data_IF_416558023454
#
_entry.id   IF_416558023454
#
_cell.length_a   1.000
_cell.length_b   1.000
_cell.length_c   1.000
_cell.angle_alpha   90.00
_cell.angle_beta   90.00
_cell.angle_gamma   90.00
#
_symmetry.space_group_name_H-M   'P 1'
#
loop_
_entity.id
_entity.type
_entity.pdbx_description
1 polymer ?
#
# COMPACT_ATOMS: atom_id res chain seq x y z
N UNK A 1 13.73 24.43 -14.71
CA UNK A 1 12.35 25.25 -14.05
C UNK A 1 11.17 24.84 -15.05
N UNK A 2 10.19 24.68 -14.08
CA UNK A 2 8.98 25.14 -14.96
C UNK A 2 8.55 26.02 -15.64
N UNK A 3 9.05 26.71 -16.69
CA UNK A 3 8.77 28.09 -16.82
C UNK A 3 7.48 27.78 -17.92
N UNK A 4 6.20 27.64 -17.70
CA UNK A 4 5.20 27.83 -17.77
C UNK A 4 4.75 28.84 -18.09
N UNK A 5 4.36 29.55 -18.75
CA UNK A 5 3.11 30.76 -19.06
C UNK A 5 1.77 30.47 -17.93
N UNK A 6 1.71 31.03 -17.07
CA UNK A 6 0.58 31.25 -16.42
C UNK A 6 -0.45 31.84 -16.80
N UNK A 7 -1.73 30.80 -17.27
CA UNK A 7 -2.77 31.32 -17.65
C UNK A 7 -3.76 31.72 -16.27
N UNK A 8 -4.34 32.47 -16.03
CA UNK A 8 -4.90 32.90 -14.72
C UNK A 8 -6.11 31.65 -14.46
N UNK A 9 -6.74 31.12 -15.72
CA UNK A 9 -7.70 29.96 -15.79
C UNK A 9 -7.26 28.67 -14.46
N UNK A 10 -5.94 28.87 -14.38
CA UNK A 10 -5.50 27.83 -14.05
C UNK A 10 -5.62 27.50 -11.93
N UNK A 11 -6.35 28.24 -11.26
CA UNK A 11 -6.85 28.37 -10.02
C UNK A 11 -8.11 27.53 -10.08
N UNK A 12 -8.87 27.18 -11.24
CA UNK A 12 -9.89 26.92 -11.19
C UNK A 12 -10.55 25.31 -11.66
N UNK A 13 -9.81 24.28 -11.35
CA UNK A 13 -10.22 23.29 -11.37
C UNK A 13 -11.21 22.45 -10.84
N UNK A 14 -12.28 22.12 -11.32
CA UNK A 14 -13.17 21.70 -10.85
C UNK A 14 -13.28 20.57 -10.08
N UNK A 15 -13.83 21.03 -9.05
CA UNK A 15 -14.22 20.14 -7.52
C UNK A 15 -14.84 19.03 -8.26
N UNK A 16 -14.50 18.23 -8.55
CA UNK A 16 -15.32 16.62 -9.17
C UNK A 16 -15.25 16.17 -7.15
N UNK A 17 -16.53 16.60 -6.83
CA UNK A 17 -16.60 15.46 -5.01
C UNK A 17 -15.12 15.26 -4.87
N UNK A 18 -14.80 15.96 -3.26
CA UNK A 18 -14.26 15.86 -2.32
C UNK A 18 -12.83 15.33 -2.61
N UNK A 19 -12.05 15.63 -3.06
CA UNK A 19 -9.82 15.25 -3.13
C UNK A 19 -10.14 15.60 -1.58
N UNK A 20 -10.28 14.85 -0.33
CA UNK A 20 -9.46 15.16 0.77
C UNK A 20 -8.20 14.78 0.74
N UNK A 21 -6.84 15.79 0.83
CA UNK A 21 -5.70 15.80 1.29
C UNK A 21 -5.11 14.61 1.87
N UNK A 22 -6.15 13.86 2.63
CA UNK A 22 -5.69 12.45 3.18
C UNK A 22 -6.13 11.47 2.47
N UNK A 23 -5.99 9.86 2.84
CA UNK A 23 -6.05 8.88 2.92
C UNK A 23 -7.47 9.21 3.85
N UNK A 24 -8.56 9.04 3.53
CA UNK A 24 -10.06 8.69 5.13
C UNK A 24 -8.72 7.42 5.76
N UNK A 25 -7.79 7.85 7.08
CA UNK A 25 -7.31 6.91 7.80
C UNK A 25 -8.28 6.26 8.83
N UNK A 26 -9.13 7.33 9.07
CA UNK A 26 -10.86 6.76 9.94
C UNK A 26 -11.93 5.88 9.25
N UNK A 27 -12.47 6.27 7.84
CA UNK A 27 -13.48 5.48 7.31
C UNK A 27 -12.99 3.76 7.19
N UNK A 28 -12.31 3.93 6.34
CA UNK A 28 -11.34 1.88 6.10
C UNK A 28 -11.33 1.38 6.98
N UNK A 29 -10.75 2.22 8.34
CA UNK A 29 -10.78 1.67 9.50
C UNK A 29 -11.79 1.10 10.39
N UNK A 30 -13.06 1.72 10.37
CA UNK A 30 -14.18 1.40 10.45
C UNK A 30 -15.05 -0.46 9.48
N UNK A 31 -14.57 -0.19 8.65
CA UNK A 31 -14.61 -1.54 8.29
C UNK A 31 -13.66 -2.80 8.41
N UNK A 32 -12.84 -2.70 8.34
CA UNK A 32 -11.90 -3.33 9.18
C UNK A 32 -11.58 -3.64 10.53
N UNK A 33 -12.55 -2.91 11.60
CA UNK A 33 -12.22 -3.28 13.47
C UNK A 33 -12.89 -4.36 13.41
N UNK A 34 -13.15 -5.21 12.82
CA UNK A 34 -13.20 -6.74 13.03
C UNK A 34 -11.93 -7.42 13.23
N UNK A 35 -11.03 -7.52 14.01
CA UNK A 35 -9.99 -8.31 14.56
C UNK A 35 -10.40 -9.61 14.92
N UNK A 36 -10.78 -10.57 13.44
CA UNK A 36 -10.43 -11.69 13.74
C UNK A 36 -10.81 -11.88 11.85
N UNK A 37 -9.88 -12.68 11.24
CA UNK A 37 -10.14 -13.30 10.27
C UNK A 37 -11.17 -13.14 9.43
N UNK A 38 -11.77 -12.60 8.57
CA UNK A 38 -13.04 -12.45 8.49
C UNK A 38 -13.83 -13.90 8.03
N UNK A 39 -14.43 -14.03 8.62
CA UNK A 39 -15.50 -15.34 8.44
C UNK A 39 -15.86 -15.29 6.94
N UNK A 40 -15.57 -15.76 5.95
CA UNK A 40 -15.99 -15.57 4.38
C UNK A 40 -16.78 -17.06 4.48
N UNK A 41 -17.98 -16.94 3.43
CA UNK A 41 -18.95 -17.99 3.06
C UNK A 41 -18.13 -18.55 2.25
N UNK A 42 -16.86 -19.72 3.03
CA UNK A 42 -16.38 -20.58 1.90
C UNK A 42 -17.22 -21.69 2.08
N UNK A 43 -16.84 -22.25 0.85
CA UNK A 43 -17.28 -23.63 0.45
C UNK A 43 -16.72 -24.89 1.36
N UNK A 44 -17.36 -26.03 2.06
CA UNK A 44 -17.02 -27.13 2.78
C UNK A 44 -15.43 -27.75 2.47
N UNK A 45 -15.42 -27.41 1.15
CA UNK A 45 -14.21 -28.18 0.42
C UNK A 45 -12.79 -26.90 0.53
N UNK A 46 -13.28 -25.98 0.70
CA UNK A 46 -12.76 -24.28 -0.47
C UNK A 46 -11.79 -23.73 0.72
N UNK A 47 -10.39 -24.40 0.60
CA UNK A 47 -8.92 -23.75 1.98
C UNK A 47 -8.35 -22.49 1.48
N UNK A 48 -8.80 -21.29 1.31
CA UNK A 48 -7.95 -20.06 1.64
C UNK A 48 -7.23 -19.87 2.43
N UNK A 49 -5.99 -19.22 2.94
CA UNK A 49 -5.27 -18.83 3.70
C UNK A 49 -6.15 -18.83 5.13
N UNK A 50 -6.78 -17.55 5.07
CA UNK A 50 -7.74 -17.36 6.06
C UNK A 50 -7.67 -18.34 6.73
N UNK A 51 -8.65 -19.39 6.01
CA UNK A 51 -9.31 -20.41 6.65
C UNK A 51 -7.88 -21.74 7.09
N UNK A 52 -7.06 -21.86 6.92
CA UNK A 52 -5.58 -22.52 6.92
C UNK A 52 -5.40 -21.92 8.34
N UNK A 53 -4.49 -20.67 8.21
CA UNK A 53 -4.40 -19.59 10.18
C UNK A 53 -5.52 -19.44 10.91
N UNK A 54 -6.77 -19.62 10.67
CA UNK A 54 -8.26 -20.25 12.12
C UNK A 54 -7.73 -21.65 11.87
N UNK A 55 -7.43 -22.81 11.16
CA UNK A 55 -8.04 -23.78 11.44
C UNK A 55 -6.27 -24.31 12.28
N UNK A 56 -5.46 -23.93 11.73
CA UNK A 56 -4.36 -24.52 12.14
C UNK A 56 -3.31 -23.27 13.03
N UNK A 57 -3.82 -22.44 13.26
CA UNK A 57 -3.59 -21.50 14.16
C UNK A 57 -1.57 -20.70 13.57
N UNK A 58 -1.22 -19.52 14.00
CA UNK A 58 -0.24 -18.89 13.64
C UNK A 58 1.26 -20.25 13.09
N UNK A 59 1.78 -19.94 12.05
CA UNK A 59 3.50 -20.84 11.77
C UNK A 59 4.39 -20.50 12.30
N UNK A 60 4.66 -21.37 13.67
CA UNK A 60 5.13 -21.55 14.67
C UNK A 60 6.39 -23.06 14.33
N UNK A 61 7.35 -22.91 14.84
CA UNK A 61 8.09 -23.99 14.79
C UNK A 61 7.95 -24.81 16.39
N UNK A 62 8.59 -25.84 16.50
CA UNK A 62 8.38 -26.78 17.52
C UNK A 62 9.88 -26.59 18.18
N UNK A 63 10.20 -26.08 19.41
CA UNK A 63 11.74 -26.09 20.31
C UNK A 63 12.20 -27.23 20.39
N UNK A 64 11.11 -28.57 21.24
CA UNK A 64 11.59 -29.73 21.60
C UNK A 64 12.48 -30.58 21.12
N UNK A 65 12.26 -31.08 19.63
CA UNK A 65 12.97 -31.59 19.32
C UNK A 65 12.71 -33.14 19.01
N UNK A 66 11.00 -33.44 19.57
CA UNK A 66 10.70 -34.48 19.85
C UNK A 66 10.69 -35.68 18.16
N UNK A 67 10.63 -36.96 18.01
CA UNK A 67 10.54 -37.59 17.13
C UNK A 67 9.18 -37.40 15.98
N UNK A 68 8.23 -37.17 16.50
CA UNK A 68 6.81 -36.77 16.22
C UNK A 68 6.96 -35.91 14.99
N UNK A 69 8.27 -34.61 14.91
CA UNK A 69 8.56 -33.28 13.91
C UNK A 69 9.21 -33.69 12.78
N UNK A 70 9.22 -34.82 12.34
CA UNK A 70 10.19 -35.28 11.58
C UNK A 70 9.45 -36.48 10.40
N UNK A 71 8.21 -36.70 10.85
CA UNK A 71 7.10 -36.93 9.45
C UNK A 71 6.45 -36.10 8.51
N UNK A 72 6.95 -36.59 7.38
CA UNK A 72 6.54 -36.07 6.00
C UNK A 72 5.23 -35.09 6.11
N UNK A 73 4.12 -36.14 6.77
CA UNK A 73 2.82 -35.06 6.63
C UNK A 73 2.78 -33.89 7.70
N UNK A 74 3.25 -33.77 9.34
CA UNK A 74 4.03 -32.87 10.01
C UNK A 74 4.49 -31.68 9.03
N UNK A 75 6.07 -32.04 8.53
CA UNK A 75 6.11 -31.05 7.38
C UNK A 75 5.56 -30.20 6.61
N UNK A 76 4.47 -30.93 5.65
CA UNK A 76 3.74 -30.82 5.07
C UNK A 76 3.49 -30.00 5.67
N UNK A 77 2.14 -30.12 6.73
CA UNK A 77 1.01 -29.02 7.39
C UNK A 77 1.76 -27.90 7.55
N UNK A 78 3.27 -27.90 8.25
CA UNK A 78 3.75 -26.61 8.19
C UNK A 78 4.00 -25.83 6.88
N UNK A 79 4.54 -26.90 5.91
CA UNK A 79 5.00 -25.44 4.68
C UNK A 79 3.48 -25.24 4.11
N UNK A 80 2.30 -25.71 4.68
CA UNK A 80 1.45 -25.14 4.16
C UNK A 80 0.62 -23.30 4.82
N UNK A 81 1.01 -24.04 6.18
CA UNK A 81 0.58 -22.71 7.28
C UNK A 81 1.37 -21.45 7.01
N UNK A 82 2.97 -21.93 6.54
CA UNK A 82 3.70 -21.18 5.89
C UNK A 82 3.38 -20.07 4.92
N UNK A 83 2.81 -21.22 3.71
CA UNK A 83 2.43 -20.54 2.69
C UNK A 83 1.41 -19.54 2.70
N UNK A 84 0.47 -19.74 3.78
CA UNK A 84 -0.97 -19.17 4.13
C UNK A 84 -0.57 -17.48 4.27
N UNK A 85 0.26 -17.66 5.66
CA UNK A 85 1.03 -16.41 6.27
C UNK A 85 1.99 -15.83 5.36
N UNK A 86 2.71 -16.34 4.47
CA UNK A 86 3.31 -15.38 3.46
C UNK A 86 2.57 -14.92 2.54
N UNK A 87 1.14 -15.52 1.85
CA UNK A 87 0.26 -14.86 1.21
C UNK A 87 -0.06 -13.91 1.82
N UNK A 88 -1.13 -14.23 2.92
CA UNK A 88 -1.96 -12.85 3.74
C UNK A 88 -0.84 -11.61 3.87
N UNK A 89 0.46 -11.80 4.35
CA UNK A 89 1.21 -10.71 5.00
C UNK A 89 1.89 -10.05 3.50
N UNK A 90 1.92 -10.57 2.43
CA UNK A 90 2.61 -9.99 1.18
C UNK A 90 1.40 -9.74 0.39
N UNK A 91 -0.04 -9.57 0.69
CA UNK A 91 -1.40 -9.09 0.11
C UNK A 91 -1.15 -7.38 0.79
N UNK A 92 -1.14 -7.86 1.97
CA UNK A 92 -1.59 -6.47 3.35
C UNK A 92 -0.12 -5.42 2.92
N UNK A 93 0.81 -6.20 3.16
CA UNK A 93 2.12 -5.23 2.64
C UNK A 93 1.97 -4.67 1.66
N UNK A 94 1.76 -5.31 0.52
CA UNK A 94 1.12 -4.75 -0.89
C UNK A 94 0.38 -3.83 -1.06
N UNK A 95 -0.96 -3.71 -0.47
CA UNK A 95 -1.65 -2.67 -0.15
C UNK A 95 -1.50 -1.69 0.68
N UNK A 96 -0.63 -1.60 1.63
CA UNK A 96 -0.13 -0.67 2.30
C UNK A 96 0.93 0.33 1.83
N UNK A 97 1.45 -0.63 1.00
CA UNK A 97 2.61 0.42 0.10
C UNK A 97 2.09 1.05 -1.24
N UNK A 98 1.14 0.61 -1.82
CA UNK A 98 0.35 1.58 -2.41
C UNK A 98 -0.53 2.28 -2.23
N UNK A 99 -0.84 2.37 -0.92
CA UNK A 99 -1.37 3.46 -0.01
C UNK A 99 -0.61 4.50 -0.19
N UNK A 100 0.29 4.20 0.51
CA UNK A 100 1.61 4.77 0.53
C UNK A 100 1.97 5.87 -0.67
N UNK A 101 2.10 4.55 -1.47
CA UNK A 101 2.58 5.23 -3.30
C UNK A 101 1.64 6.36 -3.81
N UNK A 102 0.41 6.24 -3.51
CA UNK A 102 -0.91 7.12 -4.00
C UNK A 102 -0.69 8.30 -3.12
N UNK A 103 -0.74 8.02 -1.49
CA UNK A 103 -0.33 9.53 -0.62
C UNK A 103 1.23 10.04 -1.24
N UNK A 104 2.05 9.82 -1.06
CA UNK A 104 3.51 10.28 -1.77
C UNK A 104 3.04 11.00 -3.06
N UNK A 105 2.02 10.88 -3.89
CA UNK A 105 1.99 11.40 -5.38
C UNK A 105 1.39 12.57 -5.17
N UNK A 106 0.06 12.44 -3.89
CA UNK A 106 -1.16 13.88 -3.57
C UNK A 106 0.00 14.82 -2.77
N UNK A 107 0.50 14.09 -2.10
CA UNK A 107 1.59 15.46 -1.34
C UNK A 107 2.53 16.16 -2.12
N UNK A 108 3.03 14.91 -3.45
CA UNK A 108 4.12 15.79 -4.38
C UNK A 108 2.81 16.73 -5.24
N UNK A 109 1.95 16.64 -5.43
CA UNK A 109 1.08 17.35 -6.51
C UNK A 109 0.52 18.81 -5.58
N UNK A 110 0.19 18.64 -4.27
CA UNK A 110 -0.26 19.81 -3.13
C UNK A 110 1.51 20.49 -3.13
N UNK A 111 2.21 19.88 -2.72
CA UNK A 111 3.39 21.01 -2.81
C UNK A 111 4.23 21.75 -3.86
N UNK A 112 4.06 21.10 -4.99
CA UNK A 112 3.75 21.62 -6.38
C UNK A 112 2.75 23.14 -6.50
N UNK A 113 1.44 22.71 -6.44
CA UNK A 113 0.71 23.81 -6.46
C UNK A 113 0.63 24.86 -5.44
N UNK A 114 0.98 24.39 -4.11
CA UNK A 114 1.24 25.64 -3.32
C UNK A 114 2.47 26.29 -3.92
N UNK A 115 3.67 25.46 -4.36
CA UNK A 115 4.85 26.23 -4.60
C UNK A 115 4.64 27.48 -5.89
N UNK A 116 3.74 26.78 -6.78
CA UNK A 116 3.20 28.04 -7.76
C UNK A 116 2.46 28.94 -7.28
N UNK A 117 1.49 28.76 -6.20
CA UNK A 117 0.90 30.21 -5.95
C UNK A 117 1.30 30.89 -4.97
N UNK A 118 2.27 30.55 -4.04
CA UNK A 118 4.10 31.13 -3.41
C UNK A 118 4.72 32.20 -4.63
N UNK A 119 4.74 31.27 -5.69
CA UNK A 119 5.51 31.97 -6.51
C UNK A 119 5.03 33.01 -7.30
N UNK A 120 3.53 32.82 -7.69
CA UNK A 120 2.76 34.16 -8.09
C UNK A 120 2.56 34.95 -7.07
N UNK A 121 2.15 35.09 -6.11
CA UNK A 121 2.61 36.03 -4.94
C UNK A 121 3.69 36.37 -4.70
N UNK A 122 5.04 35.96 -4.48
CA UNK A 122 5.90 36.55 -4.82
C UNK A 122 6.40 37.22 -6.02
N UNK A 123 5.98 36.97 -6.68
CA UNK A 123 6.23 37.49 -8.29
C UNK A 123 6.94 38.71 -8.38
N UNK A 124 6.86 39.60 -7.42
CA UNK A 124 7.36 40.78 -7.80
C UNK A 124 8.84 40.69 -6.57
N UNK A 125 8.88 39.86 -5.99
CA UNK A 125 10.37 39.38 -5.05
C UNK A 125 11.11 38.04 -6.02
N UNK A 126 10.94 37.76 -6.89
CA UNK A 126 11.53 36.96 -7.82
C UNK A 126 10.85 35.83 -7.26
N UNK A 127 9.92 35.27 -6.77
CA UNK A 127 9.71 34.62 -6.45
C UNK A 127 9.66 33.81 -4.87
N UNK A 128 9.94 32.50 -4.76
CA UNK A 128 10.00 32.21 -3.63
C UNK A 128 11.44 32.35 -3.57
N UNK A 129 12.50 31.75 -4.64
CA UNK A 129 13.87 31.80 -4.67
C UNK A 129 14.66 32.82 -4.42
N UNK A 130 14.06 34.14 -5.52
CA UNK A 130 14.54 35.34 -5.05
C UNK A 130 14.15 35.68 -3.09
N UNK A 131 13.27 35.55 -3.09
CA UNK A 131 12.56 36.24 -1.59
C UNK A 131 13.61 35.66 -0.29
N UNK A 132 13.92 34.30 -0.84
CA UNK A 132 14.99 33.73 -0.05
C UNK A 132 16.18 33.52 -0.01
N UNK A 133 16.71 34.27 -1.07
CA UNK A 133 18.33 34.58 -1.90
C UNK A 133 18.76 32.82 -1.61
N UNK A 134 17.90 31.83 -2.29
CA UNK A 134 18.11 30.39 -2.93
C UNK A 134 18.89 29.94 -3.81
N UNK A 135 19.93 29.76 -3.57
CA UNK A 135 20.90 28.99 -4.92
C UNK A 135 20.28 27.99 -5.43
N UNK A 136 19.51 26.90 -5.08
CA UNK A 136 18.90 26.09 -5.64
C UNK A 136 17.46 25.74 -5.24
N UNK A 137 17.15 26.32 -6.41
CA UNK A 137 15.42 26.95 -6.48
C UNK A 137 14.86 25.62 -7.95
N UNK A 138 15.43 24.45 -7.86
CA UNK A 138 15.39 23.49 -8.62
C UNK A 138 14.87 22.30 -8.07
N UNK A 139 13.56 22.58 -7.00
CA UNK A 139 13.50 20.96 -6.11
C UNK A 139 12.24 20.00 -7.29
N UNK A 140 13.18 19.11 -7.32
CA UNK A 140 12.37 18.39 -8.56
C UNK A 140 12.06 16.97 -6.92
N UNK A 141 10.97 16.28 -6.71
CA UNK A 141 10.43 15.45 -6.42
C UNK A 141 9.90 14.52 -7.20
N UNK A 142 10.74 13.42 -7.27
CA UNK A 142 10.33 11.84 -8.06
C UNK A 142 9.63 11.80 -7.82
N UNK A 143 8.93 10.87 -8.89
CA UNK A 143 7.23 10.26 -8.60
C UNK A 143 7.52 9.04 -8.96
N UNK A 144 7.89 7.99 -7.91
CA UNK A 144 8.25 6.76 -7.66
C UNK A 144 6.69 6.19 -7.53
N UNK A 145 5.90 6.28 -7.46
CA UNK A 145 4.58 6.24 -7.03
C UNK A 145 4.32 4.55 -8.03
N UNK A 146 4.53 4.78 -8.90
CA UNK A 146 3.99 4.17 -10.32
C UNK A 146 5.17 2.49 -10.31
N UNK A 147 6.46 3.04 -9.63
CA UNK A 147 7.48 2.08 -9.32
C UNK A 147 7.44 0.75 -8.42
N UNK A 148 6.21 1.76 -7.13
CA UNK A 148 6.50 0.77 -6.49
C UNK A 148 4.78 0.05 -6.38
N UNK A 149 3.43 0.34 -7.09
CA UNK A 149 2.39 0.25 -7.96
C UNK A 149 2.92 -1.27 -8.64
N UNK A 150 4.29 -1.20 -9.52
CA UNK A 150 4.80 -2.19 -10.31
C UNK A 150 5.64 -3.43 -9.57
N UNK A 151 6.11 -3.01 -8.71
CA UNK A 151 6.62 -3.73 -7.22
C UNK A 151 5.88 -4.70 -6.74
N UNK A 152 4.90 -3.70 -5.77
CA UNK A 152 4.27 -4.45 -5.25
C UNK A 152 2.90 -5.69 -6.07
N UNK A 153 1.98 -5.20 -6.99
CA UNK A 153 1.95 -6.16 -8.29
C UNK A 153 2.84 -7.26 -8.46
N UNK A 154 4.10 -7.16 -8.45
CA UNK A 154 4.78 -8.36 -9.08
C UNK A 154 5.04 -9.40 -7.74
N UNK A 155 5.41 -8.94 -6.62
CA UNK A 155 4.95 -9.14 -5.04
C UNK A 155 3.61 -9.83 -4.76
N UNK A 156 2.27 -9.56 -5.35
CA UNK A 156 1.29 -10.21 -4.80
C UNK A 156 0.98 -11.55 -5.86
N UNK A 157 1.77 -11.32 -7.29
CA UNK A 157 1.51 -12.17 -8.15
C UNK A 157 2.25 -13.20 -7.76
N UNK A 158 3.51 -13.21 -6.91
CA UNK A 158 4.92 -14.18 -6.62
C UNK A 158 4.10 -14.87 -5.63
N UNK A 159 3.56 -14.20 -4.48
CA UNK A 159 2.81 -15.09 -3.47
C UNK A 159 1.17 -15.42 -3.51
N UNK A 160 0.59 -15.07 -4.22
CA UNK A 160 -0.93 -15.56 -4.59
C UNK A 160 -0.33 -17.33 -4.74
N UNK A 161 -1.55 -17.80 -4.11
CA UNK A 161 -1.52 -19.27 -3.84
C UNK A 161 -3.05 -19.67 -4.62
N UNK A 162 -3.30 -20.41 -5.65
CA UNK A 162 -4.27 -20.66 -5.69
C UNK A 162 -5.84 -21.47 -4.46
N UNK A 163 -6.75 -20.84 -4.51
CA UNK A 163 -7.39 -21.52 -3.15
C UNK A 163 -7.21 -23.17 -2.95
N UNK A 164 -7.30 -23.64 -1.78
CA UNK A 164 -6.86 -25.16 -1.96
C UNK A 164 -8.35 -25.87 -2.11
N UNK A 165 -8.10 -27.02 -2.85
CA UNK A 165 -9.55 -27.50 -2.96
C UNK A 165 -9.10 -29.44 -2.18
N UNK A 166 -10.03 -29.19 -1.27
CA UNK A 166 -9.69 -30.97 -0.23
C UNK A 166 -10.89 -31.76 -0.08
N UNK A 167 -11.04 -32.45 -0.98
CA UNK A 167 -11.90 -33.65 -0.81
C UNK A 167 -11.94 -35.10 -0.17
N UNK A 168 -12.60 -34.95 1.34
CA UNK A 168 -11.96 -36.03 2.09
C UNK A 168 -12.17 -37.73 1.56
#
# INVERSE_FOLDING_TARGET
>A
CVLGTIRPSFFLIPLKQGEVLGYPIYDETKRKSRRGITLGDWKENEWPPERIIQYYGPATWAEDGMWGYRTPIYMLNRIIRLQAVLEIITNETAGALNLLAQQATKMRNAIYQNRLALDYLLAQEEGVCGKFNLTNCCLEIDDNGKVIEEITAKIQKLAHIPVQSWKG
#
